data_IF_732937678595
#
_entry.id   IF_732937678595
#
_cell.length_a   1.000
_cell.length_b   1.000
_cell.length_c   1.000
_cell.angle_alpha   90.00
_cell.angle_beta   90.00
_cell.angle_gamma   90.00
#
_symmetry.space_group_name_H-M   'P 1'
#
loop_
_entity.id
_entity.type
_entity.pdbx_description
1 polymer ?
#
# COMPACT_ATOMS: atom_id res chain seq x y z
N UNK A 1 -22.36 -3.98 -42.16
CA UNK A 1 -21.19 -4.75 -41.75
C UNK A 1 -20.36 -3.42 -40.63
N UNK A 2 -20.97 -1.92 -40.94
CA UNK A 2 -19.90 -1.15 -40.12
C UNK A 2 -21.00 -0.71 -38.76
N UNK A 3 -22.77 -1.33 -39.09
CA UNK A 3 -23.58 -0.42 -37.89
C UNK A 3 -23.14 -2.20 -36.58
N UNK A 4 -22.89 -3.08 -37.28
CA UNK A 4 -22.45 -4.31 -36.47
C UNK A 4 -21.54 -4.13 -35.71
N UNK A 5 -20.80 -3.53 -36.08
CA UNK A 5 -19.15 -3.19 -35.25
C UNK A 5 -19.35 -2.29 -34.37
N UNK A 6 -20.30 -0.97 -35.02
CA UNK A 6 -20.24 -0.62 -33.74
C UNK A 6 -20.99 -0.68 -32.60
N UNK A 7 -21.68 -1.94 -32.66
CA UNK A 7 -22.93 -2.26 -31.73
C UNK A 7 -21.93 -2.63 -30.48
N UNK A 8 -20.65 -3.51 -31.46
CA UNK A 8 -19.79 -4.37 -30.44
C UNK A 8 -18.60 -3.40 -29.90
N UNK A 9 -18.94 -1.70 -30.01
CA UNK A 9 -17.89 -1.41 -29.25
C UNK A 9 -17.66 -1.15 -27.94
N UNK A 10 -16.96 -1.10 -27.34
CA UNK A 10 -16.66 -1.58 -25.92
C UNK A 10 -17.53 0.38 -25.01
N UNK A 11 -18.32 0.57 -24.81
CA UNK A 11 -18.68 1.61 -24.00
C UNK A 11 -17.35 2.29 -23.41
N UNK A 12 -17.37 3.79 -23.33
CA UNK A 12 -16.02 4.51 -23.00
C UNK A 12 -16.24 4.66 -21.07
N UNK A 13 -17.52 4.32 -20.68
CA UNK A 13 -17.62 4.51 -19.51
C UNK A 13 -17.54 3.14 -18.54
N UNK A 14 -16.08 2.41 -18.51
CA UNK A 14 -15.68 1.24 -18.38
C UNK A 14 -15.54 1.16 -17.17
N UNK A 15 -16.47 0.08 -16.09
CA UNK A 15 -16.95 -0.15 -15.03
C UNK A 15 -15.95 -0.62 -14.41
N UNK A 16 -15.10 -1.73 -14.83
CA UNK A 16 -13.74 -2.30 -15.02
C UNK A 16 -12.61 -1.79 -14.78
N UNK A 17 -12.25 -0.24 -15.32
CA UNK A 17 -11.51 0.86 -15.15
C UNK A 17 -11.62 1.14 -13.94
N UNK A 18 -12.62 1.47 -13.30
CA UNK A 18 -12.84 2.40 -11.93
C UNK A 18 -12.68 1.23 -10.88
N UNK A 19 -13.54 0.03 -11.31
CA UNK A 19 -13.14 -1.48 -9.97
C UNK A 19 -11.87 -1.46 -10.20
N UNK A 20 -10.86 -1.66 -11.15
CA UNK A 20 -9.39 -1.47 -11.08
C UNK A 20 -8.59 -0.81 -10.73
N UNK A 21 -9.28 0.32 -10.28
CA UNK A 21 -8.85 1.86 -9.80
C UNK A 21 -8.88 1.32 -8.34
N UNK A 22 -10.05 0.97 -8.16
CA UNK A 22 -9.98 1.01 -6.82
C UNK A 22 -9.81 0.05 -5.93
N UNK A 23 -9.50 -1.28 -6.88
CA UNK A 23 -8.31 -2.46 -6.14
C UNK A 23 -6.88 -2.39 -5.77
N UNK A 24 -6.70 -1.59 -6.94
CA UNK A 24 -5.20 -1.02 -6.83
C UNK A 24 -4.88 -0.13 -6.05
N UNK A 25 -5.76 0.91 -5.58
CA UNK A 25 -5.73 1.60 -4.30
C UNK A 25 -5.86 1.11 -2.90
N UNK A 26 -6.64 -0.16 -2.78
CA UNK A 26 -6.71 -0.87 -1.73
C UNK A 26 -5.09 -1.92 -1.82
N UNK A 27 -4.61 -2.36 -3.07
CA UNK A 27 -3.30 -2.75 -2.57
C UNK A 27 -2.64 -2.21 -2.32
N UNK A 28 -2.20 -0.56 -2.96
CA UNK A 28 -1.34 0.32 -2.76
C UNK A 28 -1.29 0.57 -0.93
N UNK A 29 -2.17 0.74 -0.48
CA UNK A 29 -2.51 0.70 1.28
C UNK A 29 -1.37 -0.72 1.82
N UNK A 30 -2.28 -1.52 1.27
CA UNK A 30 -1.98 -2.71 2.10
C UNK A 30 -0.32 -3.15 2.32
N UNK A 31 0.34 -2.55 0.81
CA UNK A 31 2.16 -2.66 0.26
C UNK A 31 2.33 -1.68 1.73
N UNK A 32 1.92 -0.24 1.50
CA UNK A 32 2.08 1.04 3.13
C UNK A 32 1.99 0.08 4.30
N UNK A 33 1.14 -0.55 4.31
CA UNK A 33 1.12 -1.14 5.89
C UNK A 33 2.31 -2.02 6.11
N UNK A 34 2.35 -2.85 4.78
CA UNK A 34 3.65 -4.15 4.99
C UNK A 34 4.85 -3.39 5.21
N UNK A 35 4.78 -2.40 4.27
CA UNK A 35 6.25 -1.49 4.64
C UNK A 35 6.18 -1.09 5.90
N UNK A 36 5.38 -0.16 6.71
CA UNK A 36 5.15 0.25 7.68
C UNK A 36 5.57 -0.81 8.92
N UNK A 37 4.98 -2.14 8.48
CA UNK A 37 5.15 -3.24 9.89
C UNK A 37 6.42 -3.98 10.11
N UNK A 38 7.44 -3.60 8.88
CA UNK A 38 9.07 -4.03 8.34
C UNK A 38 9.89 -3.06 9.74
N UNK A 39 9.67 -2.25 9.82
CA UNK A 39 10.31 -1.17 10.67
C UNK A 39 10.42 -1.32 12.42
N UNK A 40 9.29 -1.71 13.00
CA UNK A 40 9.34 -1.86 14.38
C UNK A 40 10.06 -3.26 14.98
N UNK A 41 10.06 -4.56 14.22
CA UNK A 41 11.18 -5.56 14.34
C UNK A 41 12.47 -5.25 14.47
N UNK A 42 12.86 -4.45 13.81
CA UNK A 42 14.26 -3.80 13.42
C UNK A 42 14.79 -2.76 14.62
N UNK A 43 13.54 -2.43 14.89
CA UNK A 43 13.83 -0.66 16.11
C UNK A 43 14.25 -1.87 17.35
N UNK A 44 12.96 -2.92 17.86
CA UNK A 44 13.48 -3.67 19.15
C UNK A 44 14.52 -4.60 18.62
N UNK A 45 15.23 -5.22 17.98
CA UNK A 45 16.61 -5.58 18.17
C UNK A 45 18.00 -4.59 18.24
N UNK A 46 17.83 -3.50 18.16
CA UNK A 46 18.56 -2.66 18.24
C UNK A 46 18.26 -1.98 19.69
N UNK A 47 17.15 -1.77 19.72
CA UNK A 47 16.65 -1.58 21.19
C UNK A 47 17.94 -2.65 22.29
N UNK A 48 17.72 -3.87 21.70
CA UNK A 48 17.72 -4.90 22.89
C UNK A 48 19.75 -5.19 22.67
N UNK A 49 20.33 -4.44 21.30
CA UNK A 49 21.81 -4.32 21.43
C UNK A 49 22.25 -3.48 22.16
N UNK A 50 21.74 -2.28 22.18
CA UNK A 50 21.84 -1.48 22.90
C UNK A 50 21.72 -1.49 24.59
N UNK A 51 20.85 -2.43 24.83
CA UNK A 51 20.56 -2.24 26.36
C UNK A 51 21.61 -3.08 26.71
N UNK A 52 22.22 -4.18 26.46
CA UNK A 52 23.04 -5.44 26.33
C UNK A 52 24.41 -5.03 26.31
N UNK A 53 24.86 -3.79 25.36
CA UNK A 53 25.99 -3.20 25.05
C UNK A 53 26.45 -2.41 26.59
N UNK A 54 25.16 -1.23 27.04
CA UNK A 54 25.39 -0.72 28.33
C UNK A 54 25.57 -1.49 29.43
N UNK A 55 24.86 -2.69 29.33
CA UNK A 55 24.90 -3.34 30.34
C UNK A 55 26.19 -4.08 30.88
N UNK A 56 26.84 -4.56 29.77
CA UNK A 56 28.21 -4.99 29.59
C UNK A 56 29.50 -3.90 30.16
N UNK A 57 28.87 -2.99 29.55
CA UNK A 57 30.02 -1.56 29.85
C UNK A 57 29.83 -1.44 31.54
N UNK A 58 28.50 -1.36 32.30
CA UNK A 58 28.90 -1.42 33.30
C UNK A 58 28.90 -2.47 34.30
N UNK A 59 29.24 -3.45 33.77
CA UNK A 59 29.40 -4.88 34.70
C UNK A 59 31.00 -4.81 34.24
N UNK A 60 31.94 -4.13 33.34
CA UNK A 60 32.99 -4.36 33.31
C UNK A 60 34.10 -2.43 33.75
N UNK A 61 32.39 -2.15 34.04
CA UNK A 61 33.11 -0.75 34.98
C UNK A 61 33.33 -1.90 36.85
N UNK A 62 32.49 -2.24 37.37
CA UNK A 62 32.67 -2.76 38.57
C UNK A 62 34.14 -3.91 38.49
N UNK A 63 34.44 -4.70 37.42
CA UNK A 63 35.51 -5.09 37.52
C UNK A 63 36.69 -4.52 37.73
N UNK A 64 37.15 -3.55 37.46
CA UNK A 64 38.18 -2.84 37.13
C UNK A 64 38.62 -1.90 38.46
N UNK A 65 38.21 -2.18 39.37
CA UNK A 65 38.56 -1.68 40.86
C UNK A 65 39.38 -2.68 41.49
N UNK A 66 40.05 -3.56 41.37
CA UNK A 66 40.96 -4.24 41.95
C UNK A 66 42.55 -3.98 41.73
N UNK A 67 42.89 -2.98 41.56
CA UNK A 67 44.62 -2.51 41.18
C UNK A 67 44.87 -2.19 42.29
N UNK A 68 45.98 -3.21 42.81
CA UNK A 68 46.20 -2.71 43.89
C UNK A 68 47.26 -1.46 44.86
N UNK A 69 47.38 -0.30 43.80
CA UNK A 69 48.58 0.58 44.27
C UNK A 69 48.35 2.04 43.42
N UNK A 70 47.54 2.91 44.14
CA UNK A 70 47.07 4.54 43.95
C UNK A 70 47.55 4.97 43.03
N UNK A 71 48.63 4.45 42.38
CA UNK A 71 49.91 5.22 41.44
C UNK A 71 49.38 5.64 40.07
N UNK A 72 48.27 5.04 39.37
CA UNK A 72 47.44 5.23 38.35
C UNK A 72 45.76 6.08 38.62
N UNK A 73 45.52 6.47 39.81
CA UNK A 73 44.34 7.00 40.18
C UNK A 73 43.54 8.13 38.87
N UNK A 74 44.85 9.05 38.35
CA UNK A 74 44.24 9.78 37.35
C UNK A 74 43.67 9.45 36.30
N UNK A 75 44.82 8.15 36.00
CA UNK A 75 44.23 7.53 34.21
C UNK A 75 43.14 6.58 34.65
N UNK A 76 42.67 5.46 36.12
CA UNK A 76 41.78 5.43 36.11
C UNK A 76 40.62 6.51 36.40
N UNK A 77 40.57 7.52 36.89
CA UNK A 77 39.13 8.30 37.04
C UNK A 77 38.60 8.99 35.24
N UNK A 78 39.87 9.56 34.35
CA UNK A 78 39.62 9.37 32.98
C UNK A 78 38.98 8.13 32.26
N UNK A 79 39.74 7.04 32.77
CA UNK A 79 38.97 5.84 31.82
C UNK A 79 37.67 5.27 32.52
N UNK A 80 36.95 5.84 34.05
CA UNK A 80 36.15 6.00 34.62
C UNK A 80 34.84 6.61 34.09
N UNK A 81 35.51 7.87 33.90
CA UNK A 81 34.79 8.74 33.29
C UNK A 81 34.20 8.51 31.75
N UNK A 82 35.17 8.18 30.96
CA UNK A 82 35.02 7.72 29.35
C UNK A 82 33.92 6.41 29.13
N UNK A 83 34.08 5.19 29.66
CA UNK A 83 33.13 4.64 29.96
C UNK A 83 31.91 4.47 30.43
N UNK A 84 31.69 5.48 31.62
CA UNK A 84 30.07 5.76 32.48
C UNK A 84 29.78 7.34 31.41
N UNK A 85 30.70 7.76 30.66
CA UNK A 85 29.62 8.66 29.25
C UNK A 85 29.56 7.56 28.13
N UNK A 86 30.10 6.57 27.80
CA UNK A 86 29.93 6.21 26.82
C UNK A 86 28.38 4.90 27.63
N UNK A 87 28.27 4.28 28.83
CA UNK A 87 27.35 4.14 29.16
C UNK A 87 26.01 5.01 29.06
N UNK A 88 25.87 5.94 29.63
CA UNK A 88 25.39 7.06 29.69
C UNK A 88 24.63 7.15 27.91
N UNK A 89 25.61 7.33 26.86
CA UNK A 89 24.99 7.74 25.67
C UNK A 89 24.49 6.31 25.07
N UNK A 90 24.96 5.40 25.17
CA UNK A 90 24.43 3.62 25.09
C UNK A 90 23.20 3.23 26.08
N UNK A 91 22.43 4.22 26.64
CA UNK A 91 21.05 4.28 27.43
C UNK A 91 20.31 5.46 26.64
N UNK A 92 21.17 6.40 26.53
CA UNK A 92 20.65 7.80 25.75
C UNK A 92 19.73 7.09 23.93
N UNK A 93 20.96 6.10 23.57
CA UNK A 93 20.52 5.72 22.48
C UNK A 93 19.16 4.75 22.23
N UNK A 94 19.49 3.74 23.56
CA UNK A 94 18.17 2.97 24.04
C UNK A 94 17.14 3.43 23.79
N UNK A 95 16.46 4.57 24.83
CA UNK A 95 15.52 5.73 25.16
C UNK A 95 15.24 6.52 23.90
N UNK A 96 16.36 6.61 22.72
CA UNK A 96 15.84 7.45 21.54
C UNK A 96 14.60 6.66 20.56
N UNK A 97 15.22 5.37 20.48
CA UNK A 97 15.12 4.18 19.79
C UNK A 97 13.93 3.71 20.41
N UNK A 98 13.49 3.62 21.63
CA UNK A 98 12.11 3.47 22.32
C UNK A 98 10.83 4.45 21.83
N UNK A 99 11.54 5.59 21.89
CA UNK A 99 10.34 7.04 21.57
C UNK A 99 10.25 6.60 20.27
N UNK A 100 10.83 6.70 19.00
CA UNK A 100 10.89 6.17 17.86
C UNK A 100 10.16 5.12 17.78
N UNK A 101 10.21 3.52 18.34
CA UNK A 101 9.25 2.59 18.37
C UNK A 101 7.60 2.65 18.59
N UNK A 102 7.58 3.91 19.66
CA UNK A 102 6.32 3.71 20.30
C UNK A 102 5.57 4.58 18.87
N UNK A 103 6.44 5.70 18.44
CA UNK A 103 5.60 6.24 17.61
C UNK A 103 5.54 5.90 16.08
N UNK A 104 6.12 4.72 15.62
CA UNK A 104 6.03 3.95 14.53
C UNK A 104 5.01 3.09 15.04
N UNK A 105 4.56 2.91 16.41
CA UNK A 105 3.49 2.03 16.64
C UNK A 105 2.21 2.74 16.53
N UNK A 106 2.30 3.75 16.91
CA UNK A 106 1.17 4.61 16.87
C UNK A 106 0.64 5.00 15.46
N UNK A 107 1.83 4.94 14.50
CA UNK A 107 1.10 5.30 13.12
C UNK A 107 0.62 3.93 12.63
N UNK A 108 1.33 2.83 12.70
CA UNK A 108 1.16 1.41 12.55
C UNK A 108 -0.39 1.07 13.05
N UNK A 109 -0.56 1.70 14.08
CA UNK A 109 -2.24 1.47 14.64
C UNK A 109 -3.07 2.58 14.09
N UNK A 110 -2.82 3.83 13.77
CA UNK A 110 -3.51 4.81 13.01
C UNK A 110 -3.57 4.10 11.71
N UNK A 111 -3.05 3.89 10.81
CA UNK A 111 -2.93 3.70 9.22
C UNK A 111 -3.98 2.09 9.52
N UNK A 112 -3.92 1.14 10.19
CA UNK A 112 -4.25 -0.28 10.79
C UNK A 112 -6.33 0.13 11.08
N UNK A 113 -6.35 1.16 11.92
CA UNK A 113 -7.63 1.38 12.16
C UNK A 113 -8.54 2.19 10.70
N UNK A 114 -7.99 3.11 10.44
CA UNK A 114 -8.60 3.51 9.48
C UNK A 114 -8.50 2.97 7.84
N UNK A 115 -7.69 1.85 7.47
CA UNK A 115 -7.43 1.03 6.78
C UNK A 115 -8.66 -0.16 6.89
N UNK A 116 -9.02 -0.43 8.24
CA UNK A 116 -10.10 -1.57 8.28
C UNK A 116 -11.77 -1.03 7.81
N UNK A 117 -11.74 0.11 7.95
CA UNK A 117 -13.15 0.40 7.54
C UNK A 117 -13.05 1.48 6.36
N UNK A 118 -12.15 1.69 5.70
CA UNK A 118 -12.08 2.12 4.83
C UNK A 118 -12.17 0.79 3.47
N UNK A 119 -11.29 -0.18 3.54
CA UNK A 119 -10.66 -0.84 2.97
C UNK A 119 -12.12 -2.16 2.52
N UNK A 120 -13.13 -2.08 3.38
CA UNK A 120 -14.21 -3.24 3.29
C UNK A 120 -15.78 -2.50 2.83
N UNK A 121 -15.27 -0.73 2.92
CA UNK A 121 -16.47 0.17 1.93
C UNK A 121 -16.10 0.00 0.73
N UNK A 122 -14.95 0.34 0.44
CA UNK A 122 -14.21 0.54 -0.80
C UNK A 122 -14.53 -0.32 -1.47
N UNK A 123 -13.82 -1.96 -1.44
CA UNK A 123 -14.17 -3.12 -1.65
C UNK A 123 -15.68 -3.66 -2.36
N UNK A 124 -16.75 -3.35 -1.19
CA UNK A 124 -17.97 -3.34 -1.43
C UNK A 124 -18.75 -2.42 -2.03
N UNK A 125 -18.38 -0.90 -2.14
CA UNK A 125 -18.71 0.02 -3.59
C UNK A 125 -18.23 -0.38 -4.44
N UNK A 126 -17.25 -0.52 -5.00
CA UNK A 126 -16.58 -1.10 -5.72
C UNK A 126 -17.17 -2.18 -6.80
N UNK A 127 -17.33 -3.30 -6.14
CA UNK A 127 -17.96 -4.82 -6.61
C UNK A 127 -19.29 -4.18 -7.06
N UNK A 128 -20.46 -3.09 -6.21
CA UNK A 128 -21.77 -2.89 -6.26
C UNK A 128 -21.78 -2.32 -7.70
N UNK A 129 -20.91 -1.10 -8.24
CA UNK A 129 -20.82 -0.06 -8.79
C UNK A 129 -20.42 -0.64 -10.40
N UNK A 130 -19.51 -1.80 -9.93
CA UNK A 130 -19.63 -2.61 -11.40
C UNK A 130 -20.56 -3.76 -11.46
N UNK A 131 -20.82 -4.39 -10.75
CA UNK A 131 -22.22 -5.08 -10.89
C UNK A 131 -23.45 -4.23 -11.91
N UNK A 132 -23.65 -2.94 -11.52
CA UNK A 132 -24.71 -1.73 -11.84
C UNK A 132 -24.20 -1.52 -13.21
N UNK A 133 -22.93 -0.87 -13.24
CA UNK A 133 -22.21 -0.65 -14.39
C UNK A 133 -22.42 -1.74 -15.92
N UNK A 134 -21.96 -2.76 -15.53
CA UNK A 134 -22.30 -3.90 -15.95
C UNK A 134 -23.46 -4.43 -17.01
N UNK A 135 -24.25 -4.12 -15.72
CA UNK A 135 -25.63 -4.60 -16.15
C UNK A 135 -26.30 -3.24 -17.02
N UNK A 136 -25.38 -2.24 -17.14
CA UNK A 136 -26.22 -0.81 -17.91
C UNK A 136 -25.68 -1.25 -19.25
N UNK A 137 -24.13 -1.58 -19.64
CA UNK A 137 -23.25 -1.77 -20.13
C UNK A 137 -23.74 -3.32 -21.02
N UNK A 138 -24.84 -3.81 -20.86
CA UNK A 138 -24.87 -5.41 -21.66
C UNK A 138 -26.43 -5.14 -21.72
N UNK A 139 -27.04 -4.37 -21.68
CA UNK A 139 -28.88 -3.35 -21.89
C UNK A 139 -28.58 -2.66 -23.19
N UNK A 140 -27.26 -1.42 -22.87
CA UNK A 140 -27.12 -0.73 -23.83
C UNK A 140 -26.62 -1.53 -25.74
N UNK A 141 -25.74 -2.53 -25.23
CA UNK A 141 -24.98 -3.51 -25.89
C UNK A 141 -26.23 -4.17 -26.74
N UNK A 142 -26.84 -4.66 -26.40
CA UNK A 142 -27.97 -5.92 -26.41
C UNK A 142 -29.25 -4.87 -27.44
N UNK A 143 -29.42 -2.93 -27.13
CA UNK A 143 -30.36 -2.60 -28.08
C UNK A 143 -29.68 -1.54 -29.22
N UNK A 144 -28.30 -1.52 -29.04
CA UNK A 144 -27.43 -1.77 -29.84
C UNK A 144 -27.29 -2.77 -31.34
N UNK A 145 -27.06 -4.13 -30.44
CA UNK A 145 -27.52 -5.05 -31.77
C UNK A 145 -28.65 -5.41 -32.25
N UNK A 146 -29.78 -5.18 -31.55
CA UNK A 146 -31.03 -4.94 -32.13
C UNK A 146 -31.66 -3.93 -32.91
N UNK A 147 -31.00 -3.08 -32.78
CA UNK A 147 -30.53 -1.97 -33.69
C UNK A 147 -29.89 -2.36 -35.31
N UNK A 148 -28.98 -2.70 -34.97
CA UNK A 148 -28.39 -3.42 -36.25
C UNK A 148 -29.02 -4.71 -36.69
N UNK A 149 -29.67 -5.56 -35.93
CA UNK A 149 -30.32 -6.36 -36.74
C UNK A 149 -31.29 -5.89 -37.49
N UNK A 150 -32.13 -4.61 -37.13
CA UNK A 150 -33.55 -4.39 -38.35
C UNK A 150 -32.53 -3.39 -39.60
N UNK A 151 -31.19 -2.94 -39.23
CA UNK A 151 -30.39 -2.85 -40.32
C UNK A 151 -30.34 -3.21 -41.56
N UNK A 152 -30.09 -4.81 -41.11
CA UNK A 152 -29.63 -5.89 -41.94
C UNK A 152 -31.07 -6.48 -42.35
N UNK A 153 -32.12 -6.72 -41.74
CA UNK A 153 -33.52 -6.95 -42.12
C UNK A 153 -34.05 -6.24 -42.93
N UNK A 154 -33.49 -4.93 -42.91
CA UNK A 154 -34.75 -4.03 -43.66
C UNK A 154 -33.96 -4.49 -45.46
N UNK A 155 -35.15 -5.20 -46.17
CA UNK A 155 -35.03 -5.57 -47.44
C UNK A 155 -34.31 -4.26 -48.60
N UNK A 156 -32.87 -4.49 -48.84
CA UNK A 156 -32.19 -3.78 -49.96
C UNK A 156 -33.09 -3.61 -51.17
N UNK A 157 -33.84 -2.64 -51.35
CA UNK A 157 -34.45 -2.15 -52.34
C UNK A 157 -33.26 -2.38 -53.83
N UNK A 158 -33.15 -3.45 -54.10
CA UNK A 158 -32.39 -3.44 -55.57
C UNK A 158 -33.09 -2.45 -56.74
N UNK A 159 -32.79 -1.07 -57.04
CA UNK A 159 -33.24 -0.66 -57.95
C UNK A 159 -33.48 -1.09 -59.04
N UNK A 160 -34.82 -1.31 -59.45
CA UNK A 160 -35.31 -2.16 -60.24
C UNK A 160 -34.91 -1.34 -61.84
N UNK A 161 -33.98 -1.62 -62.58
CA UNK A 161 -33.86 -1.51 -63.85
C UNK A 161 -35.30 -0.89 -64.64
N UNK A 162 -35.49 0.90 -64.58
CA UNK A 162 -36.53 1.23 -65.26
C UNK A 162 -35.56 0.85 -66.87
N UNK A 163 -37.11 0.14 -67.74
CA UNK A 163 -37.26 -0.22 -69.04
C UNK A 163 -37.28 1.13 -69.38
N UNK A 164 -35.85 1.08 -70.07
CA UNK A 164 -35.88 2.23 -71.58
C UNK A 164 -36.58 1.63 -72.45
N UNK A 165 -37.80 1.87 -72.64
CA UNK A 165 -38.72 1.85 -74.16
C UNK A 165 -39.04 3.41 -73.88
N UNK A 166 -38.31 3.84 -75.40
CA UNK A 166 -38.55 5.20 -75.99
C UNK A 166 -37.51 5.58 -77.02
N UNK A 167 -38.43 4.84 -78.19
CA UNK A 167 -37.47 5.09 -79.58
C UNK A 167 -36.77 3.65 -79.98
#
# INVERSE_FOLDING_TARGET
MECYVRALAIPQANAHVQFRAAFLAIQSTVEAILVALGRPPRLILQIQAARKQAEREYQSMNRSTRWPLGLLDDARQRLKEEREERARQSEAASDDLSRELRSSQQTVAAELAGWQDMHERIGRRAIRDLARGMLVQEQDRLEAMKRALRCVQQPVEVPSATASRGC
#
